data_IF_949895528851
#
_entry.id   IF_949895528851
#
_cell.length_a   1.000
_cell.length_b   1.000
_cell.length_c   1.000
_cell.angle_alpha   90.00
_cell.angle_beta   90.00
_cell.angle_gamma   90.00
#
_symmetry.space_group_name_H-M   'P 1'
#
loop_
_entity.id
_entity.type
_entity.pdbx_description
1 polymer ?
#
# COMPACT_ATOMS: atom_id res chain seq x y z
N UNK A 1 -7.65 -28.97 -9.71
CA UNK A 1 -6.28 -28.60 -9.94
C UNK A 1 -5.19 -30.19 -9.44
N UNK A 2 -5.17 -31.01 -8.60
CA UNK A 2 -4.72 -32.49 -8.18
C UNK A 2 -5.40 -33.24 -9.57
N UNK A 3 -6.59 -33.15 -9.86
CA UNK A 3 -7.04 -34.46 -10.63
C UNK A 3 -6.33 -33.76 -12.31
N UNK A 4 -5.82 -32.99 -12.89
CA UNK A 4 -5.43 -32.70 -13.85
C UNK A 4 -3.90 -33.00 -14.48
N UNK A 5 -3.26 -33.34 -12.81
CA UNK A 5 -1.53 -33.58 -12.54
C UNK A 5 -1.05 -32.37 -12.88
N UNK A 6 -1.39 -31.04 -12.32
CA UNK A 6 -0.87 -29.70 -12.76
C UNK A 6 -0.94 -29.00 -11.35
N UNK A 7 0.62 -29.17 -11.03
CA UNK A 7 1.35 -28.34 -10.03
C UNK A 7 0.39 -26.76 -10.02
N UNK A 8 -0.58 -26.39 -8.92
CA UNK A 8 -0.69 -24.58 -8.76
C UNK A 8 1.08 -24.01 -8.78
N UNK A 9 0.88 -23.30 -8.96
CA UNK A 9 2.15 -21.82 -8.96
C UNK A 9 1.20 -20.60 -8.43
N UNK A 10 2.52 -19.51 -8.33
CA UNK A 10 1.81 -17.94 -7.78
C UNK A 10 0.69 -17.72 -8.43
N UNK A 11 0.75 -17.95 -9.71
CA UNK A 11 -0.43 -17.29 -10.52
C UNK A 11 -2.05 -17.78 -10.06
N UNK A 12 -2.14 -19.16 -10.27
CA UNK A 12 -2.90 -19.81 -10.04
C UNK A 12 -3.59 -19.56 -8.29
N UNK A 13 -2.70 -19.41 -7.55
CA UNK A 13 -3.14 -19.19 -5.86
C UNK A 13 -3.53 -17.73 -5.95
N UNK A 14 -2.58 -16.41 -6.54
CA UNK A 14 -3.09 -15.29 -6.45
C UNK A 14 -4.60 -15.25 -7.40
N UNK A 15 -5.09 -15.63 -8.72
CA UNK A 15 -6.45 -15.93 -8.86
C UNK A 15 -7.10 -16.89 -7.96
N UNK A 16 -6.86 -17.43 -7.27
CA UNK A 16 -8.13 -18.08 -6.27
C UNK A 16 -8.13 -17.13 -4.91
N UNK A 17 -6.86 -16.04 -4.33
CA UNK A 17 -7.42 -15.72 -3.44
C UNK A 17 -8.06 -14.45 -3.52
N UNK A 18 -7.83 -13.87 -4.89
CA UNK A 18 -8.87 -12.57 -5.64
C UNK A 18 -9.95 -12.92 -5.94
N UNK A 19 -10.67 -14.09 -5.99
CA UNK A 19 -11.67 -14.47 -6.24
C UNK A 19 -12.59 -14.88 -4.98
N UNK A 20 -11.91 -15.00 -3.74
CA UNK A 20 -12.54 -15.03 -2.48
C UNK A 20 -12.38 -13.74 -1.87
N UNK A 21 -11.32 -13.03 -2.04
CA UNK A 21 -11.92 -11.38 -2.07
C UNK A 21 -13.52 -10.62 -2.27
N UNK A 22 -13.33 -11.44 -4.28
CA UNK A 22 -14.97 -10.66 -4.42
C UNK A 22 -16.06 -11.70 -4.09
N UNK A 23 -15.63 -12.56 -3.64
CA UNK A 23 -17.04 -13.30 -2.94
C UNK A 23 -16.98 -13.39 -1.48
N UNK A 24 -15.98 -11.98 -0.70
CA UNK A 24 -16.10 -11.64 0.35
C UNK A 24 -15.81 -13.26 1.26
N UNK A 25 -14.98 -13.83 1.29
CA UNK A 25 -14.95 -15.20 2.10
C UNK A 25 -13.59 -14.78 2.51
N UNK A 26 -12.71 -14.28 3.03
CA UNK A 26 -11.39 -13.23 3.78
C UNK A 26 -10.72 -14.75 4.34
N UNK A 27 -11.45 -15.36 4.90
CA UNK A 27 -10.55 -16.16 5.84
C UNK A 27 -9.84 -17.43 4.71
N UNK A 28 -11.15 -17.93 4.09
CA UNK A 28 -10.46 -18.27 2.63
C UNK A 28 -9.29 -17.97 2.17
N UNK A 29 -9.23 -16.77 1.58
CA UNK A 29 -7.69 -15.98 1.12
C UNK A 29 -6.85 -16.10 1.73
N UNK A 30 -7.21 -16.21 2.77
CA UNK A 30 -5.95 -16.25 4.14
C UNK A 30 -5.65 -17.42 4.36
N UNK A 31 -6.54 -18.46 4.20
CA UNK A 31 -5.81 -20.01 4.41
C UNK A 31 -5.08 -20.28 3.01
N UNK A 32 -5.47 -19.72 1.54
CA UNK A 32 -5.03 -20.01 0.34
C UNK A 32 -3.57 -19.25 0.50
N UNK A 33 -3.66 -18.06 0.95
CA UNK A 33 -2.24 -17.44 1.16
C UNK A 33 -1.42 -17.90 2.05
N UNK A 34 -1.66 -18.35 3.29
CA UNK A 34 -0.85 -19.14 4.29
C UNK A 34 -0.28 -20.28 3.30
N UNK A 35 -1.23 -20.96 2.75
CA UNK A 35 -0.64 -22.15 1.91
C UNK A 35 0.83 -21.99 0.70
N UNK A 36 1.01 -20.92 0.54
CA UNK A 36 1.91 -20.80 -0.55
C UNK A 36 3.55 -21.38 -0.35
N UNK A 37 3.55 -20.69 1.06
CA UNK A 37 4.95 -21.28 1.66
C UNK A 37 4.53 -22.61 1.65
N UNK A 38 3.52 -23.49 2.03
CA UNK A 38 3.52 -25.09 1.99
C UNK A 38 3.89 -25.26 1.21
N UNK A 39 3.63 -24.70 -0.26
CA UNK A 39 3.73 -25.53 -1.23
C UNK A 39 5.23 -25.34 -2.18
N UNK A 40 6.19 -24.49 -1.14
CA UNK A 40 7.32 -23.93 -1.37
C UNK A 40 7.49 -22.63 -2.88
N UNK A 41 6.33 -22.09 -2.27
CA UNK A 41 6.59 -20.94 -2.78
C UNK A 41 6.03 -19.75 -2.05
N UNK A 42 6.91 -18.34 -2.80
CA UNK A 42 7.44 -17.61 -1.85
C UNK A 42 6.52 -16.34 -2.64
N UNK A 43 5.68 -15.76 -1.70
CA UNK A 43 4.79 -14.76 -1.59
C UNK A 43 4.95 -13.51 -2.04
N UNK A 44 5.15 -13.55 -3.04
CA UNK A 44 5.14 -11.86 -3.89
C UNK A 44 4.64 -10.49 -3.48
N UNK A 45 4.52 -9.33 -4.30
CA UNK A 45 4.26 -8.26 -4.16
C UNK A 45 1.97 -8.50 -4.52
N UNK A 46 2.30 -9.37 -5.79
CA UNK A 46 1.20 -9.54 -6.15
C UNK A 46 -0.17 -10.45 -4.91
N UNK A 47 0.50 -11.35 -4.52
CA UNK A 47 0.45 -12.03 -3.27
C UNK A 47 0.10 -11.62 -2.14
N UNK A 48 0.48 -10.88 -1.55
CA UNK A 48 0.44 -9.77 -0.67
C UNK A 48 -0.34 -8.82 -0.83
N UNK A 49 -0.80 -8.24 -2.03
CA UNK A 49 -1.68 -7.35 -2.29
C UNK A 49 -3.14 -7.31 -2.37
N UNK A 50 -3.50 -9.10 -3.09
CA UNK A 50 -4.29 -9.92 -2.91
C UNK A 50 -4.96 -10.25 -1.66
N UNK A 51 -4.22 -10.74 -0.89
CA UNK A 51 -4.51 -11.38 0.72
C UNK A 51 -4.81 -9.68 1.61
N UNK A 52 -4.07 -8.68 1.28
CA UNK A 52 -4.58 -7.60 1.68
C UNK A 52 -6.25 -7.74 1.29
N UNK A 53 -6.14 -7.48 -0.14
CA UNK A 53 -7.48 -6.43 -0.43
C UNK A 53 -7.95 -7.62 -0.82
N UNK A 54 -8.48 -8.96 -0.52
CA UNK A 54 -9.07 -9.85 0.41
C UNK A 54 -9.88 -9.46 1.69
N UNK A 55 -8.81 -9.57 2.31
CA UNK A 55 -9.04 -9.31 3.99
C UNK A 55 -9.77 -8.09 4.41
N UNK A 56 -9.37 -6.76 3.38
CA UNK A 56 -9.93 -5.39 3.85
C UNK A 56 -11.57 -5.10 4.37
N UNK A 57 -12.09 -4.66 5.54
CA UNK A 57 -10.83 -3.94 6.27
C UNK A 57 -10.36 -4.66 7.52
N UNK A 58 -10.31 -5.73 7.63
CA UNK A 58 -10.07 -6.96 8.96
C UNK A 58 -8.57 -6.27 9.08
N UNK A 59 -8.48 -6.35 10.85
CA UNK A 59 -7.48 -5.97 11.03
C UNK A 59 -6.03 -6.72 11.01
N UNK A 60 -6.27 -8.02 10.53
CA UNK A 60 -5.27 -8.81 10.28
C UNK A 60 -4.52 -8.03 8.76
N UNK A 61 -5.29 -7.13 8.30
CA UNK A 61 -4.61 -6.94 6.90
C UNK A 61 -2.75 -5.81 7.79
N UNK A 62 -3.12 -5.32 8.95
CA UNK A 62 -1.85 -4.80 9.27
C UNK A 62 -0.61 -5.50 9.97
N UNK A 63 -0.78 -6.89 10.22
CA UNK A 63 -0.06 -7.67 9.93
C UNK A 63 0.25 -8.51 8.76
N UNK A 64 -0.46 -8.43 7.53
CA UNK A 64 -0.44 -9.19 6.64
C UNK A 64 0.78 -8.01 5.77
N UNK A 65 0.58 -6.60 5.80
CA UNK A 65 1.87 -5.59 5.52
C UNK A 65 2.95 -5.60 6.34
N UNK A 66 2.79 -5.80 7.48
CA UNK A 66 4.01 -6.11 8.36
C UNK A 66 5.17 -6.51 7.70
N UNK A 67 4.16 -8.17 7.81
CA UNK A 67 5.15 -9.25 6.58
C UNK A 67 5.29 -9.18 5.48
N UNK A 68 4.94 -8.43 4.89
CA UNK A 68 5.29 -8.26 3.12
C UNK A 68 6.64 -7.19 3.72
N UNK A 69 6.06 -6.19 4.71
CA UNK A 69 7.67 -5.38 4.62
C UNK A 69 8.65 -6.10 5.07
N UNK A 70 8.65 -7.07 6.25
CA UNK A 70 9.53 -8.16 6.30
C UNK A 70 10.41 -8.69 5.64
N UNK A 71 9.44 -9.28 4.34
CA UNK A 71 9.85 -10.09 3.27
C UNK A 71 10.54 -9.30 2.21
N UNK A 72 10.60 -7.89 2.77
CA UNK A 72 11.23 -7.04 1.39
C UNK A 72 10.66 -6.98 0.33
N UNK A 73 9.22 -7.26 0.21
CA UNK A 73 8.32 -7.36 -0.95
C UNK A 73 8.06 -5.83 -1.63
N UNK A 74 8.48 -4.96 -1.10
CA UNK A 74 8.42 -3.24 -1.84
C UNK A 74 10.16 -2.74 -1.47
N UNK A 75 11.22 -2.85 -2.47
CA UNK A 75 12.65 -2.54 -1.63
C UNK A 75 12.89 -1.23 -2.21
N UNK A 76 11.94 -0.76 -3.59
CA UNK A 76 12.19 0.39 -3.63
C UNK A 76 10.88 1.39 -3.43
N UNK A 77 9.86 0.57 -2.22
CA UNK A 77 8.51 1.72 -2.19
C UNK A 77 9.40 2.83 -1.65
N UNK A 78 10.36 3.06 -0.56
CA UNK A 78 10.94 4.15 -0.21
C UNK A 78 11.77 5.11 -1.20
N UNK A 79 11.55 6.80 -1.57
CA UNK A 79 11.72 7.04 -2.40
C UNK A 79 12.67 8.68 -1.82
N UNK A 80 13.78 8.72 -2.04
CA UNK A 80 14.49 10.20 -1.73
C UNK A 80 14.80 10.32 -0.45
N UNK A 81 15.50 8.97 0.17
CA UNK A 81 15.39 8.90 1.41
C UNK A 81 14.32 9.32 2.44
N UNK A 82 12.75 8.96 1.81
CA UNK A 82 11.99 8.91 2.99
C UNK A 82 10.86 9.70 2.50
N UNK A 83 11.37 10.96 1.79
CA UNK A 83 9.68 11.94 1.80
C UNK A 83 9.14 11.50 0.45
N UNK A 84 9.90 10.72 -0.72
CA UNK A 84 8.56 10.11 -1.51
C UNK A 84 8.30 8.50 -1.10
N UNK A 85 6.82 8.32 -1.90
CA UNK A 85 6.32 6.86 -1.78
C UNK A 85 5.94 5.95 -2.88
N UNK A 86 6.65 5.29 -3.65
CA UNK A 86 5.92 4.85 -4.88
C UNK A 86 5.22 3.18 -4.48
N UNK A 87 4.02 3.43 -5.11
CA UNK A 87 2.69 2.67 -4.90
C UNK A 87 2.62 1.92 -6.32
N UNK A 88 3.32 1.89 -6.95
CA UNK A 88 3.17 1.42 -8.60
C UNK A 88 2.83 -0.18 -8.36
N UNK A 89 3.62 -1.07 -7.94
CA UNK A 89 3.50 -2.60 -7.42
C UNK A 89 2.79 -2.62 -6.53
N UNK A 90 1.80 -1.72 -5.81
CA UNK A 90 0.82 -2.02 -4.69
C UNK A 90 -0.83 -2.01 -4.96
N UNK A 91 -1.65 -2.99 -4.33
CA UNK A 91 -2.86 -2.75 -4.59
C UNK A 91 -3.16 -1.73 -4.39
N UNK A 92 -4.79 -1.47 -4.54
CA UNK A 92 -5.70 -0.21 -3.91
C UNK A 92 -5.47 -0.71 -1.84
N UNK A 93 -5.50 -1.44 -1.28
CA UNK A 93 -5.70 -2.02 0.08
C UNK A 93 -4.21 -1.74 0.74
N UNK A 94 -3.06 -2.51 -0.44
CA UNK A 94 -1.89 -2.45 0.12
C UNK A 94 -0.93 -0.97 0.05
N UNK A 95 -1.86 0.01 -0.48
CA UNK A 95 -1.53 1.02 -1.35
C UNK A 95 -1.79 2.24 0.05
N UNK A 96 -2.79 2.10 0.69
CA UNK A 96 -3.74 2.42 1.71
C UNK A 96 -3.25 2.18 2.86
N UNK A 97 -2.27 0.92 3.17
CA UNK A 97 -1.75 0.52 4.48
C UNK A 97 0.01 1.77 4.36
N UNK A 98 0.65 1.45 2.88
CA UNK A 98 1.66 1.76 2.84
C UNK A 98 1.65 3.06 2.91
N UNK A 99 0.21 3.76 2.74
CA UNK A 99 0.47 5.75 2.48
C UNK A 99 0.06 5.61 4.11
N UNK A 100 -0.29 4.73 5.34
CA UNK A 100 -0.73 5.04 5.93
C UNK A 100 -0.15 4.68 7.27
N UNK A 101 1.38 3.89 6.86
CA UNK A 101 2.51 3.64 7.63
C UNK A 101 3.60 4.69 7.63
N UNK A 102 3.41 5.01 5.83
CA UNK A 102 4.65 5.97 5.89
C UNK A 102 4.42 7.39 6.05
N UNK A 103 3.15 7.66 6.18
CA UNK A 103 2.86 8.92 6.92
C UNK A 103 2.98 8.78 8.46
N UNK A 104 2.73 7.58 9.58
CA UNK A 104 2.79 7.48 10.75
C UNK A 104 4.11 6.88 11.10
N UNK A 105 4.93 6.60 10.41
CA UNK A 105 6.48 6.27 10.81
C UNK A 105 7.21 6.41 10.11
N UNK A 106 7.20 7.14 9.14
CA UNK A 106 8.85 7.67 8.49
C UNK A 106 8.53 9.34 8.43
N UNK A 107 7.15 10.08 8.13
CA UNK A 107 7.75 11.26 7.56
C UNK A 107 7.60 11.94 9.46
N UNK A 108 7.06 11.88 10.05
CA UNK A 108 7.31 12.17 11.54
C UNK A 108 8.94 12.30 11.74
N UNK A 109 9.66 11.59 11.45
CA UNK A 109 11.19 10.86 11.30
C UNK A 109 11.68 12.20 10.48
N UNK A 110 11.26 12.47 9.46
CA UNK A 110 12.03 13.67 8.38
C UNK A 110 11.05 14.84 9.17
N UNK A 111 9.95 15.37 9.18
CA UNK A 111 9.34 16.51 9.88
C UNK A 111 10.75 16.68 11.28
N UNK A 112 11.20 16.11 11.70
CA UNK A 112 12.05 16.47 13.28
C UNK A 112 13.40 16.16 12.67
N UNK A 113 13.88 15.88 11.54
CA UNK A 113 15.31 16.01 11.39
C UNK A 113 15.70 17.33 10.55
N UNK A 114 14.89 17.83 9.97
CA UNK A 114 14.75 18.98 9.29
C UNK A 114 15.01 20.49 10.11
N UNK A 115 15.97 21.12 10.20
CA UNK A 115 15.56 22.38 10.47
C UNK A 115 14.78 23.93 9.77
N UNK A 116 14.52 23.26 8.43
CA UNK A 116 13.96 24.06 7.17
C UNK A 116 12.67 23.17 6.79
N UNK A 117 11.51 22.85 7.79
CA UNK A 117 10.23 22.16 7.27
C UNK A 117 9.65 22.97 5.65
N UNK A 118 9.99 24.26 5.87
CA UNK A 118 9.45 24.99 4.19
C UNK A 118 9.58 24.46 2.63
N UNK A 119 10.66 23.74 3.27
CA UNK A 119 11.58 23.45 1.75
C UNK A 119 11.16 21.61 1.18
N UNK A 120 10.73 21.06 2.68
CA UNK A 120 10.27 19.91 2.16
C UNK A 120 8.78 19.46 1.58
N UNK A 121 8.78 18.89 0.15
CA UNK A 121 7.90 18.47 -0.29
C UNK A 121 8.01 16.99 -0.09
N UNK A 122 6.73 16.15 -0.17
CA UNK A 122 6.04 14.68 -0.15
C UNK A 122 5.18 14.43 -0.96
N UNK A 123 5.80 13.12 -1.27
CA UNK A 123 5.28 12.94 -2.86
C UNK A 123 4.87 11.86 -2.66
N UNK A 124 3.36 11.17 -3.27
CA UNK A 124 3.07 9.97 -3.66
C UNK A 124 2.94 9.36 -5.01
N UNK A 125 3.54 8.70 -4.94
CA UNK A 125 3.25 7.74 -6.43
C UNK A 125 2.50 6.83 -7.13
N UNK A 126 1.52 7.17 -7.45
CA UNK A 126 0.53 6.07 -7.48
C UNK A 126 0.05 5.12 -8.89
N UNK A 127 1.53 5.76 -9.87
CA UNK A 127 1.29 5.24 -11.43
C UNK A 127 2.59 6.04 -11.86
N UNK A 128 2.97 5.22 -13.35
CA UNK A 128 3.83 6.70 -14.24
C UNK A 128 3.23 7.30 -15.25
N UNK A 129 1.64 7.39 -14.93
CA UNK A 129 0.67 8.67 -16.00
C UNK A 129 0.63 7.97 -17.34
N UNK A 130 1.64 7.06 -17.89
CA UNK A 130 1.68 6.61 -19.29
C UNK A 130 0.73 6.34 -20.21
N UNK A 131 -0.23 5.20 -19.55
CA UNK A 131 -1.33 4.61 -19.87
C UNK A 131 -2.36 5.00 -19.52
N UNK A 132 -2.82 6.22 -19.29
CA UNK A 132 -4.42 7.06 -18.76
C UNK A 132 -4.91 7.98 -19.99
N UNK A 133 -5.69 7.51 -20.56
CA UNK A 133 -5.74 8.84 -21.86
C UNK A 133 -6.80 9.77 -21.22
N UNK A 134 -6.32 11.12 -21.88
CA UNK A 134 -6.75 12.51 -21.28
C UNK A 134 -8.24 12.37 -20.87
N UNK A 135 -9.23 11.94 -21.21
CA UNK A 135 -10.64 12.10 -21.31
C UNK A 135 -11.58 11.39 -20.01
N UNK A 136 -10.14 10.64 -19.19
CA UNK A 136 -10.55 9.68 -17.98
C UNK A 136 -10.38 11.05 -16.61
N UNK A 137 -11.08 10.94 -16.26
CA UNK A 137 -11.09 12.56 -14.81
C UNK A 137 -10.53 11.65 -13.84
N UNK A 138 -10.77 10.41 -13.64
CA UNK A 138 -10.68 9.78 -12.59
C UNK A 138 -9.17 8.96 -12.61
N UNK A 139 -8.51 8.84 -11.39
CA UNK A 139 -7.13 8.78 -11.73
C UNK A 139 -7.01 7.28 -11.76
N UNK A 140 -6.13 6.58 -11.23
CA UNK A 140 -6.01 4.99 -10.82
C UNK A 140 -6.89 4.75 -9.53
N UNK A 141 -7.36 3.41 -10.02
CA UNK A 141 -7.83 3.19 -8.00
C UNK A 141 -7.17 3.09 -7.12
N UNK A 142 -6.33 2.84 -7.21
CA UNK A 142 -4.67 3.27 -6.34
C UNK A 142 -4.96 4.50 -6.03
N UNK A 143 -4.64 5.81 -6.77
CA UNK A 143 -4.90 7.28 -7.03
C UNK A 143 -5.90 7.46 -5.83
N UNK A 144 -7.48 6.98 -6.45
CA UNK A 144 -8.76 7.64 -5.74
C UNK A 144 -8.79 6.74 -4.60
N UNK A 145 -8.06 5.74 -4.31
CA UNK A 145 -8.11 5.48 -2.78
C UNK A 145 -6.88 5.99 -2.04
N UNK A 146 -5.70 6.31 -2.29
CA UNK A 146 -4.82 7.22 -1.77
C UNK A 146 -5.65 8.18 -1.78
N UNK A 147 -5.82 8.91 -2.66
CA UNK A 147 -7.33 10.83 -2.23
C UNK A 147 -7.80 10.75 -0.98
N UNK A 148 -8.66 9.76 -1.52
CA UNK A 148 -9.79 9.22 0.09
C UNK A 148 -9.37 9.25 0.88
N UNK A 149 -8.52 8.53 1.26
CA UNK A 149 -7.54 8.55 2.52
C UNK A 149 -7.23 9.55 3.40
N UNK A 150 -6.04 10.39 2.40
CA UNK A 150 -6.32 11.58 2.66
C UNK A 150 -7.05 12.86 2.99
N UNK A 151 -8.05 12.55 2.13
CA UNK A 151 -9.09 13.51 2.16
C UNK A 151 -10.02 13.26 3.57
N UNK A 152 -10.35 12.06 3.63
CA UNK A 152 -11.06 11.53 5.13
C UNK A 152 -10.06 12.02 6.76
N UNK A 153 -8.44 12.04 6.34
CA UNK A 153 -7.57 12.59 7.55
C UNK A 153 -7.76 13.92 7.40
N UNK A 154 -8.15 14.84 6.53
CA UNK A 154 -7.88 16.65 6.33
C UNK A 154 -6.38 16.45 5.99
N UNK A 155 -5.60 15.75 5.09
CA UNK A 155 -4.09 16.15 4.51
C UNK A 155 -4.52 16.39 2.98
N UNK A 156 -4.34 17.59 3.14
CA UNK A 156 -4.22 18.34 1.86
C UNK A 156 -3.03 17.66 0.43
N UNK A 157 -3.46 17.48 -0.18
CA UNK A 157 -2.72 16.94 -1.57
C UNK A 157 -3.45 17.88 -2.56
N UNK A 158 -1.96 17.51 -3.70
CA UNK A 158 -2.31 18.25 -5.30
C UNK A 158 -1.81 17.49 -6.03
N UNK A 159 -2.44 17.36 -7.15
CA UNK A 159 -2.12 16.65 -8.12
C UNK A 159 -0.58 17.25 -8.88
N UNK A 160 -0.19 16.38 -9.22
CA UNK A 160 1.51 17.16 -10.11
C UNK A 160 1.02 17.62 -11.47
N UNK A 161 0.97 18.55 -11.88
CA UNK A 161 0.42 19.07 -13.17
C UNK A 161 1.25 18.38 -14.34
N UNK A 162 2.35 18.22 -14.67
CA UNK A 162 2.97 17.42 -15.36
C UNK A 162 2.79 16.02 -15.71
N UNK A 163 2.51 15.37 -14.26
CA UNK A 163 2.34 14.01 -13.96
C UNK A 163 1.25 13.51 -12.68
N UNK A 164 0.04 13.41 -13.37
CA UNK A 164 -0.91 12.99 -12.95
C UNK A 164 -1.26 11.45 -12.29
N UNK A 165 -0.20 10.86 -12.01
CA UNK A 165 0.20 10.11 -11.27
C UNK A 165 0.92 10.32 -9.85
N UNK A 166 1.40 11.56 -9.84
CA UNK A 166 2.21 12.04 -8.80
C UNK A 166 1.11 12.87 -7.59
N UNK A 167 1.43 13.01 -6.51
CA UNK A 167 0.23 13.48 -5.38
C UNK A 167 1.21 14.23 -4.94
N UNK A 168 1.34 15.41 -4.41
CA UNK A 168 1.98 16.26 -3.55
C UNK A 168 1.14 17.08 -2.54
N UNK A 169 1.60 16.14 -0.87
CA UNK A 169 0.98 16.61 0.25
C UNK A 169 2.05 17.76 0.79
N UNK A 170 0.87 18.81 1.76
CA UNK A 170 0.90 19.73 2.49
C UNK A 170 0.84 19.16 3.57
N UNK A 171 2.29 18.79 4.47
CA UNK A 171 2.26 18.78 5.67
C UNK A 171 2.04 19.83 6.56
N UNK A 172 2.53 20.83 6.30
CA UNK A 172 2.54 22.13 6.89
C UNK A 172 1.46 22.44 7.93
N UNK A 173 1.64 22.77 9.37
CA UNK A 173 1.12 22.28 10.64
C UNK A 173 0.03 21.22 10.49
N UNK A 174 0.32 20.17 10.13
CA UNK A 174 -0.01 19.12 10.67
C UNK A 174 1.08 18.38 11.92
N UNK A 175 0.28 18.00 13.20
CA UNK A 175 0.48 17.97 14.29
C UNK A 175 1.40 16.27 13.83
N UNK A 176 2.62 15.89 14.06
CA UNK A 176 3.36 14.77 14.08
C UNK A 176 2.46 13.76 14.88
N UNK A 177 1.80 13.80 16.01
CA UNK A 177 0.81 12.98 16.86
C UNK A 177 -0.27 12.80 15.92
N UNK A 178 -1.18 12.86 15.23
CA UNK A 178 -1.97 12.63 13.94
C UNK A 178 -1.65 11.56 13.42
N UNK A 179 -0.42 11.95 12.85
CA UNK A 179 -0.10 11.18 12.00
C UNK A 179 0.15 9.70 12.50
N UNK A 180 0.74 9.97 13.58
CA UNK A 180 0.61 8.21 13.64
C UNK A 180 -0.08 7.44 14.34
N UNK A 181 -1.14 8.25 14.81
CA UNK A 181 -2.74 7.34 14.60
C UNK A 181 -3.18 6.27 13.32
N UNK A 182 -2.64 6.78 12.29
CA UNK A 182 -3.19 6.20 11.01
C UNK A 182 -2.59 5.11 11.36
N UNK A 183 -1.50 4.25 11.81
CA UNK A 183 -1.15 2.98 11.63
C UNK A 183 -0.92 2.45 12.70
N UNK A 184 -1.44 1.25 13.15
CA UNK A 184 -1.09 0.67 14.50
C UNK A 184 0.16 0.37 14.62
N UNK A 185 0.99 0.94 15.74
CA UNK A 185 2.21 0.36 16.26
C UNK A 185 2.42 -1.04 15.75
N UNK A 186 3.15 -1.53 15.20
CA UNK A 186 3.54 -2.74 14.62
C UNK A 186 4.14 -3.28 16.18
N UNK A 187 3.30 -4.25 16.38
CA UNK A 187 3.47 -4.93 17.84
C UNK A 187 4.34 -4.39 19.03
N UNK A 188 3.84 -4.72 20.12
CA UNK A 188 4.37 -3.61 21.45
C UNK A 188 5.79 -4.12 21.94
N UNK A 189 6.17 -2.46 21.40
CA UNK A 189 7.37 -2.01 21.94
C UNK A 189 8.23 -3.08 23.24
N UNK A 190 8.86 -4.20 22.83
CA UNK A 190 9.80 -4.81 23.45
C UNK A 190 10.70 -3.88 24.26
#
# INVERSE_FOLDING_TARGET
>A
MPAAGVVPDEISFNACIRSCGTARIWELALCLFASLRGNQLQPDAASYGQAIDAAWPEAVVFELFDQAMQDQTWPDMLQRGGAGLDLHDHSCGSAILAVSWWLAEVVPKQLTRTLRHDSMSFEVITGWGKSRMPWQPAGSDVQVSVRRLLDERAIPCEVHPRNRGRLQLDLRGIDPGQLRELYPPTSPRR
#
